data_IF_955695795417
#
_entry.id   IF_955695795417
#
_cell.length_a   1.000
_cell.length_b   1.000
_cell.length_c   1.000
_cell.angle_alpha   90.00
_cell.angle_beta   90.00
_cell.angle_gamma   90.00
#
_symmetry.space_group_name_H-M   'P 1'
#
loop_
_entity.id
_entity.type
_entity.pdbx_description
1 polymer ?
#
# COMPACT_ATOMS: atom_id res chain seq x y z
N UNK A 1 4.10 14.04 13.90
CA UNK A 1 3.07 14.63 15.01
C UNK A 1 3.04 16.32 14.82
N UNK A 2 3.93 17.11 14.37
CA UNK A 2 3.86 18.39 13.85
C UNK A 2 2.61 18.55 12.90
N UNK A 3 2.77 18.25 11.60
CA UNK A 3 1.77 18.31 10.40
C UNK A 3 0.27 17.89 10.91
N UNK A 4 0.32 16.92 12.24
CA UNK A 4 -1.20 17.00 13.04
C UNK A 4 -1.34 18.03 13.92
N UNK A 5 -0.95 18.20 14.84
CA UNK A 5 -1.12 19.37 15.17
C UNK A 5 -1.24 20.72 14.77
N UNK A 6 -0.96 20.94 13.61
CA UNK A 6 -0.73 22.24 12.40
C UNK A 6 -2.70 22.02 11.99
N UNK A 7 -2.41 20.85 11.70
CA UNK A 7 -4.17 20.79 11.00
C UNK A 7 -5.39 20.58 12.07
N UNK A 8 -5.06 19.90 12.59
CA UNK A 8 -6.02 19.56 14.05
C UNK A 8 -5.59 19.79 15.08
N UNK A 9 -5.87 20.73 15.78
CA UNK A 9 -4.65 21.28 17.14
C UNK A 9 -5.45 20.81 18.32
N UNK A 10 -6.85 20.59 17.81
CA UNK A 10 -7.79 20.25 18.96
C UNK A 10 -8.08 18.47 19.67
N UNK A 11 -7.02 18.01 18.74
CA UNK A 11 -6.98 16.75 18.92
C UNK A 11 -5.20 16.07 19.29
N UNK A 12 -4.54 17.39 19.52
CA UNK A 12 -3.41 17.38 20.34
C UNK A 12 -3.38 18.11 21.27
N UNK A 13 -3.70 19.16 21.56
CA UNK A 13 -3.56 20.47 22.28
C UNK A 13 -4.90 20.19 23.45
N UNK A 14 -4.77 20.07 24.83
CA UNK A 14 -5.34 20.20 25.83
C UNK A 14 -6.17 21.49 26.06
N UNK A 15 -5.32 22.92 25.60
CA UNK A 15 -5.27 24.29 26.11
C UNK A 15 -5.98 25.00 24.63
N UNK A 16 -6.56 24.63 24.20
CA UNK A 16 -7.57 25.17 23.19
C UNK A 16 -8.89 25.63 23.74
N UNK A 17 -8.74 27.01 24.49
CA UNK A 17 -9.95 28.09 24.85
C UNK A 17 -11.30 27.75 24.31
N UNK A 18 -12.17 27.15 24.83
CA UNK A 18 -12.94 27.26 24.42
C UNK A 18 -13.60 26.12 23.35
N UNK A 19 -13.48 25.36 23.28
CA UNK A 19 -14.15 24.51 22.07
C UNK A 19 -15.52 23.42 23.26
N UNK A 20 -16.89 23.91 22.64
CA UNK A 20 -18.01 23.96 23.72
C UNK A 20 -18.09 22.35 23.86
N UNK A 21 -17.50 21.47 23.28
CA UNK A 21 -17.60 19.96 22.94
C UNK A 21 -16.62 19.30 23.26
N UNK A 22 -16.97 17.72 23.85
CA UNK A 22 -16.17 17.21 24.12
C UNK A 22 -15.07 16.37 23.37
N UNK A 23 -13.49 16.57 22.68
CA UNK A 23 -12.97 16.16 21.40
C UNK A 23 -11.83 15.06 22.46
N UNK A 24 -11.73 14.07 21.61
CA UNK A 24 -10.65 12.85 22.34
C UNK A 24 -9.44 13.63 21.92
N UNK A 25 -8.63 12.76 22.46
CA UNK A 25 -7.13 13.10 22.61
C UNK A 25 -6.70 12.29 21.53
N UNK A 26 -5.16 12.38 20.95
CA UNK A 26 -4.78 11.20 20.50
C UNK A 26 -3.76 10.92 21.30
N UNK A 27 -3.39 9.41 21.72
CA UNK A 27 -2.19 9.10 22.56
C UNK A 27 -1.43 8.28 21.83
N UNK A 28 -0.11 8.74 21.50
CA UNK A 28 0.71 8.87 20.53
C UNK A 28 1.55 6.96 20.83
N UNK A 29 1.00 6.37 20.21
CA UNK A 29 2.29 4.85 20.74
C UNK A 29 3.00 4.64 19.38
N UNK A 30 4.14 5.06 19.36
CA UNK A 30 5.34 5.13 18.16
C UNK A 30 5.95 3.42 18.36
N UNK A 31 5.99 2.82 17.44
CA UNK A 31 6.82 1.25 17.22
C UNK A 31 7.90 1.54 16.68
N UNK A 32 8.36 2.28 16.09
CA UNK A 32 9.85 2.73 15.75
C UNK A 32 9.37 4.20 15.02
N UNK A 33 10.29 4.95 15.32
CA UNK A 33 10.76 6.86 14.97
C UNK A 33 11.00 6.95 14.03
N UNK A 34 12.11 6.08 13.17
CA UNK A 34 12.76 6.37 11.81
C UNK A 34 12.12 5.76 11.03
N UNK A 35 11.52 5.95 9.85
CA UNK A 35 10.26 5.13 8.61
C UNK A 35 11.52 4.52 8.01
N UNK A 36 12.74 4.55 7.86
CA UNK A 36 13.65 3.70 7.26
C UNK A 36 14.13 2.86 7.72
N UNK A 37 14.12 2.46 8.99
CA UNK A 37 14.14 1.07 9.99
C UNK A 37 13.37 -0.25 10.15
N UNK A 38 13.67 -0.95 9.75
CA UNK A 38 12.47 -2.22 10.29
C UNK A 38 11.91 -2.39 11.64
N UNK A 39 11.13 -3.16 11.61
CA UNK A 39 10.45 -3.32 13.33
C UNK A 39 9.61 -4.04 13.54
N UNK A 40 9.78 -4.76 14.93
CA UNK A 40 8.38 -6.18 15.13
C UNK A 40 7.51 -5.05 15.76
N UNK A 41 6.53 -6.02 14.91
CA UNK A 41 4.70 -5.69 15.66
C UNK A 41 4.31 -7.59 15.72
N UNK A 42 3.29 -7.54 16.58
CA UNK A 42 2.52 -8.84 16.53
C UNK A 42 3.61 -9.75 16.53
N UNK A 43 4.62 -10.11 16.19
CA UNK A 43 5.59 -11.20 16.41
C UNK A 43 5.78 -11.63 14.64
N UNK A 44 5.78 -9.90 13.75
CA UNK A 44 6.49 -10.34 12.63
C UNK A 44 7.60 -8.95 12.45
N UNK A 45 8.58 -9.40 11.84
CA UNK A 45 9.22 -8.30 11.14
C UNK A 45 8.51 -7.47 10.05
N UNK A 46 8.55 -6.33 10.07
CA UNK A 46 8.15 -5.28 9.46
C UNK A 46 9.28 -4.50 8.60
N UNK A 47 9.74 -4.44 7.60
CA UNK A 47 11.07 -3.68 6.50
C UNK A 47 9.62 -2.73 5.65
N UNK A 48 9.89 -1.33 6.01
CA UNK A 48 9.22 0.07 5.27
C UNK A 48 9.93 -0.27 4.28
N UNK A 49 8.57 0.46 3.12
CA UNK A 49 9.15 0.31 1.62
C UNK A 49 8.84 1.96 1.16
N UNK A 50 9.26 2.61 1.10
CA UNK A 50 9.45 3.85 0.57
C UNK A 50 8.99 4.06 -0.15
N UNK A 51 7.65 4.99 -0.63
CA UNK A 51 7.03 5.14 -2.29
C UNK A 51 6.62 6.49 -2.15
N UNK A 52 6.48 6.69 -3.73
CA UNK A 52 5.46 7.87 -3.81
C UNK A 52 4.19 8.22 -3.53
N UNK A 53 3.59 9.27 -2.97
CA UNK A 53 1.96 9.21 -3.32
C UNK A 53 1.67 10.96 -3.66
N UNK A 54 2.36 10.99 -5.20
CA UNK A 54 1.85 12.11 -5.59
C UNK A 54 3.30 12.92 -6.00
N UNK A 55 3.70 13.72 -5.71
CA UNK A 55 5.04 14.47 -6.26
C UNK A 55 6.03 14.41 -5.05
N UNK A 56 5.39 14.87 -4.00
CA UNK A 56 6.41 15.62 -2.79
C UNK A 56 5.98 14.76 -1.78
N UNK A 57 5.59 13.80 -1.62
CA UNK A 57 5.05 12.94 -0.28
C UNK A 57 5.43 11.44 -0.22
N UNK A 58 6.00 11.12 0.32
CA UNK A 58 6.51 9.58 1.20
C UNK A 58 5.43 9.29 1.90
N UNK A 59 5.08 7.93 1.08
CA UNK A 59 4.44 6.79 1.86
C UNK A 59 5.23 6.09 2.03
N UNK A 60 4.55 5.37 3.35
CA UNK A 60 5.39 3.14 3.27
C UNK A 60 4.29 2.33 2.68
N UNK A 61 4.79 1.10 1.94
CA UNK A 61 4.67 0.45 1.87
C UNK A 61 5.25 -0.75 3.05
N UNK A 62 5.01 -1.71 3.46
CA UNK A 62 6.09 -2.95 4.11
C UNK A 62 5.76 -3.92 3.78
N UNK A 63 7.34 -4.53 3.48
CA UNK A 63 7.97 -6.14 3.11
C UNK A 63 7.67 -7.07 4.74
N UNK A 64 7.10 -7.92 4.75
CA UNK A 64 7.08 -8.61 6.04
C UNK A 64 6.81 -10.15 5.59
N UNK A 65 7.38 -11.59 6.75
CA UNK A 65 6.61 -12.38 6.17
C UNK A 65 8.19 -13.33 6.05
N UNK A 66 8.50 -14.19 7.07
CA UNK A 66 9.37 -15.00 6.58
C UNK A 66 9.66 -16.17 5.46
N UNK A 67 8.76 -16.66 6.23
CA UNK A 67 7.96 -18.12 5.13
C UNK A 67 7.44 -17.66 3.88
N UNK A 68 6.38 -16.83 4.06
CA UNK A 68 5.91 -15.79 3.11
C UNK A 68 6.06 -14.89 2.66
N UNK A 69 7.07 -14.43 1.77
CA UNK A 69 6.97 -12.89 1.56
C UNK A 69 5.65 -11.98 1.22
N UNK A 70 5.14 -11.30 2.26
CA UNK A 70 4.70 -10.26 1.61
C UNK A 70 4.67 -8.61 1.03
N UNK A 71 4.40 -7.95 0.43
CA UNK A 71 4.74 -6.37 0.51
C UNK A 71 2.81 -6.09 0.07
N UNK A 72 2.69 -5.27 1.08
CA UNK A 72 1.78 -3.94 0.86
C UNK A 72 1.84 -2.76 0.99
N UNK A 73 1.43 -2.36 -0.65
CA UNK A 73 1.87 -0.91 -1.22
C UNK A 73 0.70 0.12 -1.36
N UNK A 74 0.08 0.56 -0.35
CA UNK A 74 -0.72 1.52 -0.78
C UNK A 74 -0.54 2.74 0.30
N UNK A 75 -1.44 4.54 0.28
CA UNK A 75 -1.51 4.46 -1.15
C UNK A 75 0.21 4.74 -1.77
N UNK A 76 0.17 4.89 -3.42
CA UNK A 76 1.28 5.06 -4.05
C UNK A 76 0.79 5.65 -5.74
N UNK A 77 1.77 6.70 -6.17
CA UNK A 77 1.70 7.00 -7.23
C UNK A 77 2.83 6.25 -8.47
N UNK A 78 3.85 6.35 -7.68
CA UNK A 78 5.22 6.10 -8.07
C UNK A 78 6.42 5.08 -6.95
N UNK A 79 6.74 3.86 -7.56
CA UNK A 79 7.78 3.32 -6.80
C UNK A 79 8.88 3.88 -6.74
N UNK A 80 9.86 3.77 -6.17
CA UNK A 80 11.19 4.29 -6.49
C UNK A 80 12.18 2.83 -7.07
N UNK A 81 12.88 3.19 -7.89
CA UNK A 81 13.63 1.96 -7.86
C UNK A 81 14.48 1.28 -6.85
N UNK A 82 14.95 2.20 -5.89
CA UNK A 82 15.42 1.27 -4.48
C UNK A 82 14.51 0.46 -4.11
N UNK A 83 13.22 0.46 -3.70
CA UNK A 83 12.00 0.04 -3.57
C UNK A 83 11.86 -1.13 -4.37
N UNK A 84 11.31 -0.74 -5.43
CA UNK A 84 11.22 -1.90 -6.76
C UNK A 84 12.35 -3.11 -6.34
N UNK A 85 14.04 -2.55 -6.11
CA UNK A 85 14.65 -3.47 -6.04
C UNK A 85 14.58 -4.42 -4.66
N UNK A 86 14.26 -3.68 -3.82
CA UNK A 86 14.05 -4.57 -2.44
C UNK A 86 12.75 -5.80 -2.89
N UNK A 87 11.73 -5.46 -3.44
CA UNK A 87 10.52 -6.08 -3.63
C UNK A 87 11.05 -7.22 -5.01
N UNK A 88 12.05 -6.95 -5.52
CA UNK A 88 12.27 -8.05 -6.85
C UNK A 88 12.50 -9.19 -6.44
N UNK A 89 13.33 -10.22 -7.55
CA UNK A 89 13.48 -11.43 -7.39
C UNK A 89 14.57 -11.32 -6.92
N UNK A 90 15.56 -10.15 -7.43
CA UNK A 90 17.10 -9.78 -6.81
C UNK A 90 17.04 -9.25 -5.67
N UNK A 91 16.23 -8.97 -5.00
CA UNK A 91 17.12 -8.18 -3.77
C UNK A 91 15.85 -8.83 -2.37
N UNK A 92 14.77 -8.61 -2.12
CA UNK A 92 14.16 -9.80 -0.91
C UNK A 92 13.50 -11.37 -1.72
N UNK A 93 14.06 -11.72 -3.20
CA UNK A 93 13.22 -13.04 -3.79
C UNK A 93 11.73 -12.62 -4.05
N UNK A 94 11.72 -13.64 -5.08
CA UNK A 94 9.87 -13.63 -5.76
C UNK A 94 8.77 -13.56 -4.32
N UNK A 95 7.98 -12.66 -4.39
CA UNK A 95 7.04 -12.25 -3.27
C UNK A 95 5.74 -12.81 -3.33
N UNK A 96 5.42 -13.81 -2.16
CA UNK A 96 4.08 -14.93 -2.21
C UNK A 96 2.81 -14.10 -2.53
N UNK A 97 3.22 -13.04 -2.54
CA UNK A 97 1.73 -11.75 -2.26
C UNK A 97 2.30 -10.49 -2.32
N UNK A 98 1.71 -9.96 -3.33
CA UNK A 98 2.02 -8.39 -3.09
C UNK A 98 -0.01 -7.76 -3.66
N UNK A 99 0.00 -6.70 -2.18
CA UNK A 99 -1.38 -6.15 -2.14
C UNK A 99 -0.53 -4.73 -2.56
N UNK A 100 -1.43 -4.29 -3.64
CA UNK A 100 -1.08 -2.77 -4.18
C UNK A 100 -2.17 -2.49 -5.04
N UNK A 101 -1.76 -0.50 -4.49
CA UNK A 101 -2.70 0.40 -5.06
C UNK A 101 -2.93 0.17 -6.78
N UNK A 102 -4.68 0.49 -6.72
CA UNK A 102 -4.58 0.95 -8.11
C UNK A 102 -6.09 1.58 -7.93
N UNK A 103 -6.15 2.94 -8.59
CA UNK A 103 -6.92 3.89 -8.09
C UNK A 103 -8.31 4.35 -9.17
N UNK A 104 -7.85 4.03 -10.44
CA UNK A 104 -8.32 4.39 -12.02
C UNK A 104 -8.23 3.09 -12.70
N UNK A 105 -9.18 2.78 -13.10
CA UNK A 105 -8.65 1.87 -14.94
C UNK A 105 -7.80 2.58 -15.98
N UNK A 106 -7.47 3.93 -16.05
CA UNK A 106 -6.81 4.54 -17.21
C UNK A 106 -5.75 6.28 -15.72
N UNK A 107 -5.09 6.50 -16.48
CA UNK A 107 -4.37 7.35 -16.02
C UNK A 107 -5.08 8.56 -16.71
N UNK A 108 -5.52 9.93 -15.79
CA UNK A 108 -5.67 11.29 -16.06
C UNK A 108 -4.71 11.99 -15.21
N UNK A 109 -3.83 13.01 -16.03
CA UNK A 109 -3.25 14.29 -15.82
C UNK A 109 -1.94 14.04 -15.62
N UNK A 110 -1.11 15.03 -15.56
CA UNK A 110 0.59 14.76 -15.23
C UNK A 110 1.08 14.33 -14.33
N UNK A 111 0.51 14.40 -12.94
CA UNK A 111 1.03 14.06 -11.56
C UNK A 111 -0.28 13.49 -10.93
N UNK A 112 -0.52 12.61 -11.63
CA UNK A 112 -1.43 11.16 -9.85
C UNK A 112 -0.98 11.13 -8.92
N UNK A 113 -1.61 10.75 -7.79
CA UNK A 113 -1.78 10.83 -6.47
C UNK A 113 -1.21 9.13 -6.51
N UNK A 114 -2.26 8.42 -7.45
CA UNK A 114 -2.20 6.74 -7.33
C UNK A 114 -1.65 6.27 -8.83
N UNK A 115 -1.29 5.02 -8.56
CA UNK A 115 -0.93 4.16 -9.62
C UNK A 115 -2.64 3.73 -10.42
N UNK A 116 -2.33 3.94 -11.88
CA UNK A 116 -3.89 3.00 -12.60
C UNK A 116 -3.86 2.18 -13.01
N UNK A 117 -4.89 1.46 -12.92
CA UNK A 117 -5.02 -0.32 -13.58
C UNK A 117 -3.65 -0.75 -14.63
N UNK A 118 -3.16 -0.28 -15.85
CA UNK A 118 -2.46 -0.24 -16.71
C UNK A 118 -1.13 -0.44 -15.96
N UNK A 119 -0.71 0.71 -15.52
CA UNK A 119 0.35 1.17 -14.46
C UNK A 119 0.76 -0.24 -13.83
N UNK A 120 -0.70 -0.67 -13.22
CA UNK A 120 -0.56 -1.74 -11.90
C UNK A 120 0.21 -2.76 -12.54
N UNK A 121 -0.62 -3.22 -13.80
CA UNK A 121 -0.43 -5.21 -14.58
C UNK A 121 1.36 -4.46 -14.61
N UNK A 122 1.59 -3.35 -15.56
CA UNK A 122 3.01 -3.36 -15.46
C UNK A 122 4.33 -3.44 -14.63
N UNK A 123 3.57 -2.85 -13.30
CA UNK A 123 4.53 -3.16 -12.22
C UNK A 123 4.66 -4.78 -11.51
N UNK A 124 3.16 -5.49 -11.99
CA UNK A 124 3.21 -6.78 -11.64
C UNK A 124 4.33 -7.80 -12.33
N UNK A 125 4.22 -7.44 -14.08
CA UNK A 125 4.87 -8.18 -14.62
C UNK A 125 6.38 -7.69 -14.47
N UNK A 126 6.76 -6.84 -13.59
CA UNK A 126 8.42 -6.66 -13.68
C UNK A 126 9.05 -7.63 -11.81
N UNK A 127 7.76 -7.36 -11.25
CA UNK A 127 7.88 -7.71 -10.34
C UNK A 127 7.63 -9.32 -9.78
N UNK A 128 6.56 -9.80 -10.57
CA UNK A 128 6.27 -11.15 -10.92
C UNK A 128 5.48 -11.98 -9.61
N UNK A 129 5.11 -11.51 -9.14
CA UNK A 129 4.71 -11.95 -7.97
C UNK A 129 3.85 -13.08 -7.94
N UNK A 130 3.97 -14.19 -6.71
CA UNK A 130 3.21 -15.82 -6.71
C UNK A 130 1.79 -15.53 -7.29
N UNK A 131 0.98 -14.38 -6.18
CA UNK A 131 -0.13 -14.00 -6.11
C UNK A 131 -0.17 -11.99 -5.88
N UNK A 132 -0.67 -11.43 -6.51
CA UNK A 132 -1.24 -10.36 -6.65
C UNK A 132 -2.72 -9.85 -6.11
N UNK A 133 -2.83 -9.08 -5.19
CA UNK A 133 -4.42 -8.18 -4.73
C UNK A 133 -4.39 -6.77 -5.09
N UNK A 134 -5.48 -6.07 -5.72
CA UNK A 134 -5.26 -4.63 -5.97
C UNK A 134 -6.47 -4.25 -5.07
N UNK A 135 -5.92 -2.78 -4.94
CA UNK A 135 -6.66 -2.53 -3.94
C UNK A 135 -6.58 -0.89 -4.33
N UNK A 136 -7.36 0.02 -3.30
CA UNK A 136 -7.78 1.15 -3.53
C UNK A 136 -8.55 1.98 -4.86
N UNK A 137 -9.12 0.63 -5.48
CA UNK A 137 -10.25 1.15 -6.43
C UNK A 137 -11.17 2.01 -6.15
N UNK A 138 -11.18 3.09 -7.07
CA UNK A 138 -12.80 4.10 -7.28
C UNK A 138 -13.61 3.53 -7.45
N UNK A 139 -14.88 3.73 -6.82
CA UNK A 139 -16.70 3.30 -7.94
C UNK A 139 -16.27 3.48 -9.53
N UNK A 140 -15.51 4.10 -10.49
CA UNK A 140 -14.89 3.19 -11.76
C UNK A 140 -14.73 1.98 -11.81
N UNK A 141 -14.29 1.01 -11.10
CA UNK A 141 -14.29 -0.40 -11.00
C UNK A 141 -15.74 -0.55 -11.17
N UNK A 142 -16.04 -1.77 -11.68
CA UNK A 142 -16.71 -2.67 -11.49
C UNK A 142 -16.51 -3.97 -11.13
N UNK A 143 -16.37 -4.51 -9.67
CA UNK A 143 -15.41 -5.60 -9.31
C UNK A 143 -15.56 -6.94 -10.20
N UNK A 144 -16.34 -7.11 -10.67
CA UNK A 144 -17.44 -8.37 -11.17
C UNK A 144 -16.50 -8.44 -12.69
N UNK A 145 -16.86 -7.19 -13.78
CA UNK A 145 -16.19 -6.74 -14.82
C UNK A 145 -14.54 -7.30 -14.86
N UNK A 146 -13.79 -6.23 -14.21
CA UNK A 146 -12.48 -6.50 -13.58
C UNK A 146 -11.62 -7.38 -13.38
N UNK A 147 -12.61 -8.38 -12.11
CA UNK A 147 -11.55 -9.83 -12.20
C UNK A 147 -12.05 -10.23 -13.36
N UNK A 148 -13.21 -10.76 -14.22
CA UNK A 148 -13.18 -11.49 -15.33
C UNK A 148 -12.42 -11.45 -16.14
N UNK A 149 -11.29 -10.19 -16.58
CA UNK A 149 -10.29 -9.29 -17.50
C UNK A 149 -9.26 -9.72 -16.52
N UNK A 150 -9.10 -9.75 -15.18
CA UNK A 150 -8.09 -10.23 -14.57
C UNK A 150 -7.70 -11.65 -14.61
N UNK A 151 -8.81 -12.48 -14.85
CA UNK A 151 -8.68 -13.74 -14.83
C UNK A 151 -8.47 -14.30 -16.56
N UNK A 152 -8.34 -13.66 -17.28
CA UNK A 152 -7.85 -13.75 -18.44
C UNK A 152 -6.31 -13.12 -18.85
N UNK A 153 -5.98 -12.26 -18.08
CA UNK A 153 -4.76 -11.81 -17.66
C UNK A 153 -4.12 -12.31 -17.35
N UNK A 154 -4.38 -13.39 -15.81
CA UNK A 154 -3.63 -14.27 -14.88
C UNK A 154 -3.08 -15.36 -15.43
N UNK A 155 -4.25 -15.97 -16.81
CA UNK A 155 -3.63 -17.33 -17.57
C UNK A 155 -2.90 -16.75 -18.89
N UNK A 156 -2.44 -15.78 -19.27
CA UNK A 156 -2.05 -15.02 -20.22
C UNK A 156 -0.10 -14.95 -19.19
N UNK A 157 0.16 -14.47 -18.87
CA UNK A 157 1.32 -13.66 -17.60
C UNK A 157 1.72 -14.61 -16.47
N UNK A 158 0.96 -15.88 -16.04
CA UNK A 158 0.57 -16.62 -15.13
C UNK A 158 1.41 -16.16 -14.05
N UNK A 159 0.52 -15.00 -14.05
CA UNK A 159 0.66 -14.32 -12.38
C UNK A 159 -0.56 -14.43 -12.22
N UNK A 160 -1.33 -15.12 -10.57
CA UNK A 160 -2.80 -14.97 -10.32
C UNK A 160 -2.70 -13.72 -10.00
N UNK A 161 -3.98 -12.49 -10.67
CA UNK A 161 -4.42 -11.43 -9.87
C UNK A 161 -5.84 -11.56 -9.65
N UNK A 162 -6.14 -10.68 -8.76
CA UNK A 162 -7.54 -10.49 -8.45
C UNK A 162 -7.62 -8.96 -7.69
N UNK A 163 -8.69 -7.97 -7.87
CA UNK A 163 -9.65 -7.26 -7.30
C UNK A 163 -9.77 -7.74 -5.75
N UNK A 164 -9.03 -6.61 -4.67
CA UNK A 164 -9.55 -6.58 -3.69
C UNK A 164 -10.78 -6.54 -3.24
N UNK A 165 -11.66 -7.19 -2.04
CA UNK A 165 -12.74 -6.75 -1.69
C UNK A 165 -12.71 -7.01 -0.24
N UNK A 166 -13.93 -6.17 0.58
CA UNK A 166 -13.93 -5.97 1.67
C UNK A 166 -14.61 -6.89 2.28
N UNK A 167 -13.52 -7.69 3.76
CA UNK A 167 -13.54 -8.54 4.83
C UNK A 167 -12.76 -9.82 3.68
N UNK A 168 -12.41 -9.80 2.75
CA UNK A 168 -11.38 -10.59 2.11
C UNK A 168 -10.07 -11.37 2.92
N UNK A 169 -10.32 -12.62 3.42
CA UNK A 169 -9.52 -13.11 3.85
C UNK A 169 -8.84 -14.23 3.28
N UNK A 170 -7.64 -14.00 3.39
CA UNK A 170 -6.29 -15.11 2.80
C UNK A 170 -5.59 -15.99 4.09
N UNK A 171 -5.77 -17.00 3.90
CA UNK A 171 -4.71 -18.39 4.72
C UNK A 171 -2.75 -17.74 4.16
N UNK A 172 -2.38 -17.74 4.80
CA UNK A 172 -0.67 -17.52 4.86
C UNK A 172 0.11 -17.68 5.53
N UNK A 173 1.00 -18.61 5.39
CA UNK A 173 1.87 -18.73 6.76
C UNK A 173 3.27 -17.50 6.32
N UNK A 174 3.31 -16.87 7.52
CA UNK A 174 4.40 -15.77 7.22
C UNK A 174 5.65 -15.98 7.85
#
# INVERSE_FOLDING_TARGET
MESIATRFPYLVEKKVKEVPRRVSLLDWKIIEENCDEPFAASGLSFTPLPVMHGEDYIALGFLFGDKSKVAYISDVSRIPPSTEYAISKAGAGQLDLLILDTNIPRKRGPHPTHICFTEALEILKRLCPKRALLTGMTHEFDHHEYNEILAEWSLREGIHVQLAHDGLRLPIDL
#
